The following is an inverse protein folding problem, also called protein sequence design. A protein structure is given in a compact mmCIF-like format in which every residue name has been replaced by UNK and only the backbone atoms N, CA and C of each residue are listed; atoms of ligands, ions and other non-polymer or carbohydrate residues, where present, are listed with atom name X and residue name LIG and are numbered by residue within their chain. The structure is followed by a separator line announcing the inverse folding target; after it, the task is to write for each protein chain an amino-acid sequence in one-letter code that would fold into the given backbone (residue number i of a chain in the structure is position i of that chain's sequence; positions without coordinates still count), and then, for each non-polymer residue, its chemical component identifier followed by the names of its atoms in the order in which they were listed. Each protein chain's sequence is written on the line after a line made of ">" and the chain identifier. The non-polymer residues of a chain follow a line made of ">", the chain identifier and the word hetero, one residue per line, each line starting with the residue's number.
data_IF_361978098259
#
_entry.id   IF_361978098259
#
_cell.length_a   1.000
_cell.length_b   1.000
_cell.length_c   1.000
_cell.angle_alpha   90.00
_cell.angle_beta   90.00
_cell.angle_gamma   90.00
#
_symmetry.space_group_name_H-M   'P 1'
#
loop_
_entity.id
_entity.type
_entity.pdbx_description
1 polymer ?
#
# COMPACT_ATOMS: atom_id res chain seq x y z
N UNK A 1 -4.92 7.86 -26.37
CA UNK A 1 -4.27 7.61 -24.91
C UNK A 1 -4.99 7.04 -24.43
N UNK A 2 -4.72 6.02 -23.52
CA UNK A 2 -5.58 4.35 -22.56
C UNK A 2 -6.27 5.90 -22.03
N UNK A 3 -7.33 5.72 -21.41
CA UNK A 3 -8.37 6.11 -20.49
C UNK A 3 -7.33 6.33 -19.29
N UNK A 4 -7.16 7.05 -18.72
CA UNK A 4 -6.38 7.30 -17.36
C UNK A 4 -7.35 6.68 -16.20
N UNK A 5 -7.09 5.65 -15.60
CA UNK A 5 -7.89 5.09 -14.38
C UNK A 5 -8.30 6.31 -13.83
N UNK A 6 -9.67 6.67 -13.68
CA UNK A 6 -10.20 7.36 -12.60
C UNK A 6 -10.37 6.75 -11.51
N UNK A 7 -10.39 7.02 -9.98
CA UNK A 7 -10.93 6.02 -8.78
C UNK A 7 -11.86 7.27 -8.41
N UNK A 8 -13.20 6.67 -7.80
CA UNK A 8 -13.99 7.23 -7.07
C UNK A 8 -13.85 7.73 -5.66
N UNK A 9 -14.47 8.43 -4.98
CA UNK A 9 -14.36 8.96 -3.83
C UNK A 9 -15.12 7.34 -3.01
N UNK A 10 -16.33 7.11 -3.57
CA UNK A 10 -16.44 5.84 -2.38
C UNK A 10 -15.56 4.98 -2.70
N UNK A 11 -14.41 4.25 -4.02
CA UNK A 11 -13.64 3.02 -3.94
C UNK A 11 -12.33 3.40 -3.10
N UNK A 12 -11.91 4.77 -3.41
CA UNK A 12 -10.95 5.49 -2.04
C UNK A 12 -11.21 5.54 -0.65
N UNK A 13 -12.99 5.60 -0.25
CA UNK A 13 -13.42 5.20 1.10
C UNK A 13 -13.43 3.14 1.25
N UNK A 14 -13.85 3.06 0.32
CA UNK A 14 -13.57 1.36 0.48
C UNK A 14 -11.88 1.05 0.49
N UNK A 15 -11.50 1.59 -0.11
CA UNK A 15 -9.71 1.56 0.09
C UNK A 15 -9.49 1.44 1.60
N UNK A 16 -9.85 2.79 2.25
CA UNK A 16 -9.29 2.98 3.36
C UNK A 16 -10.19 2.29 4.24
N UNK A 17 -11.14 1.71 4.44
CA UNK A 17 -11.52 0.44 5.57
C UNK A 17 -10.81 -0.39 5.39
N UNK A 18 -10.15 -1.02 4.33
CA UNK A 18 -9.55 -1.99 4.47
C UNK A 18 -7.71 -1.82 4.88
N UNK A 19 -7.40 -1.07 4.24
CA UNK A 19 -6.04 -0.46 4.12
C UNK A 19 -5.32 0.79 5.58
N UNK A 20 -6.20 1.75 5.62
CA UNK A 20 -5.84 2.82 6.55
C UNK A 20 -6.41 2.68 7.80
N UNK A 21 -5.41 2.29 8.81
CA UNK A 21 -5.51 2.34 9.98
C UNK A 21 -5.29 3.12 10.69
N UNK A 22 -4.54 4.47 10.48
CA UNK A 22 -4.50 5.85 10.82
C UNK A 22 -4.17 6.50 10.10
N UNK A 23 -4.29 7.63 9.93
CA UNK A 23 -4.03 8.88 8.84
C UNK A 23 -2.95 9.88 8.68
N UNK A 24 -1.79 9.02 9.24
CA UNK A 24 -0.44 9.30 9.46
C UNK A 24 0.20 8.64 8.24
N UNK A 25 0.59 9.40 7.51
CA UNK A 25 1.41 8.16 6.01
C UNK A 25 2.58 9.20 5.53
N UNK A 26 2.92 8.48 4.51
CA UNK A 26 4.03 8.79 3.73
C UNK A 26 3.93 9.23 2.67
N UNK A 27 4.50 9.88 1.69
CA UNK A 27 4.46 9.67 -0.38
C UNK A 27 5.28 9.43 -0.32
N UNK A 28 5.58 8.84 -1.58
CA UNK A 28 7.24 8.89 -2.29
C UNK A 28 7.55 10.52 -3.20
N UNK A 29 8.61 10.59 -2.99
CA UNK A 29 9.08 11.82 -3.39
C UNK A 29 8.81 11.28 -5.26
N UNK A 30 7.86 12.52 -5.86
CA UNK A 30 8.08 12.50 -7.36
C UNK A 30 9.69 12.50 -8.25
N UNK A 31 10.61 13.24 -8.08
CA UNK A 31 11.33 12.62 -8.23
C UNK A 31 13.09 12.21 -7.48
N UNK A 32 13.84 11.40 -8.14
CA UNK A 32 14.74 10.57 -6.94
C UNK A 32 15.88 12.07 -6.21
N UNK A 33 16.35 11.67 -5.59
CA UNK A 33 17.11 12.26 -4.34
C UNK A 33 18.58 12.54 -5.50
N UNK A 34 19.37 13.73 -5.23
CA UNK A 34 20.43 13.98 -6.22
C UNK A 34 21.28 12.84 -5.88
N UNK A 35 21.93 12.83 -4.42
CA UNK A 35 23.05 11.65 -4.18
C UNK A 35 23.04 10.39 -4.65
N UNK A 36 21.39 9.80 -4.53
CA UNK A 36 21.73 8.30 -4.15
C UNK A 36 21.07 8.25 -5.30
N UNK A 37 20.02 9.11 -6.26
CA UNK A 37 19.47 8.64 -7.51
C UNK A 37 18.30 7.53 -7.29
N UNK A 38 17.84 7.52 -5.95
CA UNK A 38 16.67 6.54 -5.77
C UNK A 38 15.82 7.76 -5.07
N UNK A 39 14.13 7.40 -5.50
CA UNK A 39 12.89 7.85 -4.72
C UNK A 39 13.15 7.71 -3.06
N UNK A 40 12.65 8.25 -2.22
CA UNK A 40 12.53 8.25 -1.37
C UNK A 40 10.79 8.74 -0.59
N UNK A 41 10.99 8.22 0.53
CA UNK A 41 9.53 8.66 1.29
C UNK A 41 9.92 9.64 2.38
N UNK A 42 8.56 10.44 1.82
CA UNK A 42 8.58 11.47 3.41
C UNK A 42 7.20 11.93 4.00
N UNK A 43 7.21 12.55 5.06
CA UNK A 43 5.78 12.77 5.75
C UNK A 43 5.42 13.96 5.13
N UNK A 44 4.69 14.30 4.29
CA UNK A 44 3.35 15.62 4.05
C UNK A 44 3.37 16.30 5.22
N UNK A 45 3.61 17.87 4.76
CA UNK A 45 3.35 18.91 6.04
C UNK A 45 2.25 19.80 5.33
N UNK A 46 1.74 20.31 5.95
CA UNK A 46 0.55 21.33 5.90
C UNK A 46 0.29 22.31 6.86
N UNK A 47 0.68 23.78 6.77
CA UNK A 47 0.97 24.75 7.40
C UNK A 47 1.85 24.40 8.45
N UNK A 48 2.64 24.07 7.98
CA UNK A 48 3.88 23.18 9.37
C UNK A 48 3.85 22.32 10.11
N UNK A 49 2.80 21.84 9.88
CA UNK A 49 2.40 20.07 10.97
C UNK A 49 1.97 19.16 9.69
N UNK A 50 2.02 17.86 10.24
CA UNK A 50 2.13 16.54 9.71
C UNK A 50 0.82 16.69 8.38
N UNK A 51 0.39 16.34 7.62
CA UNK A 51 -0.77 16.24 6.87
C UNK A 51 -1.40 15.26 7.10
N UNK A 52 -3.17 15.15 7.34
CA UNK A 52 -3.51 13.87 7.36
C UNK A 52 -3.96 13.11 6.03
N UNK A 53 -3.98 12.17 5.94
CA UNK A 53 -4.41 11.58 4.82
C UNK A 53 -5.82 11.76 4.62
N UNK A 54 -5.91 12.14 2.85
CA UNK A 54 -7.40 12.65 2.30
C UNK A 54 -7.96 11.33 1.64
N UNK A 55 -8.89 11.58 1.09
CA UNK A 55 -9.82 10.61 0.29
C UNK A 55 -9.67 11.21 -1.10
N UNK A 56 -8.83 12.07 -1.65
CA UNK A 56 -8.16 12.79 -2.70
C UNK A 56 -6.79 12.07 -2.75
N UNK A 57 -6.45 11.97 -1.70
CA UNK A 57 -4.61 11.62 -2.12
C UNK A 57 -4.73 9.91 -2.37
N UNK A 58 -5.88 9.47 -1.08
CA UNK A 58 -6.01 7.72 -1.69
C UNK A 58 -6.63 7.85 -3.32
N UNK A 59 -7.77 8.59 -3.80
CA UNK A 59 -7.72 8.32 -5.63
C UNK A 59 -6.66 8.58 -5.99
N UNK A 60 -5.95 9.64 -5.99
CA UNK A 60 -5.10 9.66 -6.43
C UNK A 60 -3.41 8.60 -6.75
N UNK A 61 -4.04 7.95 -5.76
CA UNK A 61 -2.94 6.84 -5.48
C UNK A 61 -3.61 5.92 -6.61
N UNK A 62 -4.63 5.68 -6.50
CA UNK A 62 -5.31 4.82 -6.74
C UNK A 62 -5.38 4.54 -8.71
N UNK A 63 -5.08 5.63 -8.95
CA UNK A 63 -5.09 6.10 -10.03
C UNK A 63 -3.86 6.26 -10.68
N UNK A 64 -2.45 5.68 -9.63
CA UNK A 64 -1.24 5.45 -10.10
C UNK A 64 -0.60 7.72 -9.99
N UNK A 65 -0.91 8.28 -9.79
CA UNK A 65 -0.66 9.36 -9.98
C UNK A 65 0.93 9.67 -8.73
N UNK A 66 0.12 9.09 -7.55
CA UNK A 66 1.32 9.20 -6.30
C UNK A 66 1.41 7.92 -5.55
N UNK A 67 2.37 7.94 -4.52
CA UNK A 67 2.37 6.31 -4.22
C UNK A 67 2.87 6.72 -2.61
N UNK A 68 1.45 6.42 -2.16
CA UNK A 68 1.77 6.39 -0.88
C UNK A 68 2.50 5.47 0.16
N UNK A 69 2.94 5.65 1.18
CA UNK A 69 3.34 4.76 2.47
C UNK A 69 2.43 4.96 3.62
N UNK A 70 1.90 3.59 3.87
CA UNK A 70 0.54 3.76 5.08
C UNK A 70 1.25 2.81 5.99
N UNK A 71 1.17 3.29 7.31
CA UNK A 71 1.26 2.87 8.79
C UNK A 71 0.37 1.14 9.02
N UNK A 72 0.97 0.36 9.39
CA UNK A 72 -0.16 -0.83 9.84
C UNK A 72 -0.59 -0.81 11.17
N UNK A 73 0.09 -0.07 11.87
CA UNK A 73 0.01 -0.42 13.33
C UNK A 73 -0.69 1.03 13.60
N UNK A 74 -1.35 0.77 14.13
CA UNK A 74 -2.16 2.12 15.05
C UNK A 74 -1.85 1.88 16.72
N UNK A 75 -1.02 3.22 16.92
CA UNK A 75 0.13 3.37 17.96
C UNK A 75 -0.91 3.50 18.95
N UNK A 76 -2.49 4.31 19.25
CA UNK A 76 -3.05 3.98 20.09
C UNK A 76 -3.78 2.50 20.68
N UNK A 77 -4.10 1.92 19.60
CA UNK A 77 -5.38 0.03 20.34
C UNK A 77 -3.76 -1.00 19.91
N UNK A 78 -2.54 -0.38 19.41
CA UNK A 78 -1.84 -1.84 18.73
C UNK A 78 -2.13 -2.62 18.04
N UNK A 79 -3.08 -2.59 17.25
CA UNK A 79 -3.50 -3.14 16.35
C UNK A 79 -3.45 -3.15 15.19
N UNK A 80 -3.30 -4.09 14.19
CA UNK A 80 -3.69 -4.24 12.81
C UNK A 80 -4.91 -4.46 11.81
N UNK A 81 -4.98 -3.80 10.56
CA UNK A 81 -6.08 -4.54 9.68
C UNK A 81 -5.62 -5.56 8.87
N UNK A 82 -4.56 -5.32 7.97
CA UNK A 82 -3.86 -6.37 7.50
C UNK A 82 -2.47 -6.65 7.82
N UNK A 83 -1.56 -8.01 7.04
CA UNK A 83 -0.22 -8.09 7.23
C UNK A 83 -0.60 -8.46 5.82
N UNK A 84 1.18 -7.99 5.38
CA UNK A 84 1.92 -8.48 4.38
C UNK A 84 3.01 -9.67 4.41
N UNK A 85 3.06 -10.38 3.43
CA UNK A 85 4.09 -11.24 3.02
C UNK A 85 4.93 -11.02 1.71
N UNK A 86 5.96 -10.21 2.51
CA UNK A 86 6.87 -10.02 1.11
C UNK A 86 8.05 -11.03 0.56
N UNK A 87 7.76 -11.65 -1.10
CA UNK A 87 9.05 -12.18 -1.57
C UNK A 87 9.46 -11.52 -2.48
N UNK A 88 10.82 -11.41 -2.45
CA UNK A 88 12.01 -10.83 -3.69
C UNK A 88 12.60 -11.64 -4.16
N UNK A 89 12.69 -12.83 -4.89
CA UNK A 89 13.27 -13.45 -5.36
C UNK A 89 12.91 -14.53 -6.77
N UNK A 90 13.33 -15.04 -7.41
CA UNK A 90 13.37 -15.52 -9.01
C UNK A 90 11.63 -16.44 -8.62
N UNK A 91 11.94 -17.38 -7.48
CA UNK A 91 10.23 -18.15 -7.51
C UNK A 91 9.47 -17.70 -6.70
N UNK A 92 9.41 -16.60 -6.15
CA UNK A 92 8.56 -15.74 -5.44
C UNK A 92 7.08 -16.23 -5.27
N UNK A 93 6.27 -15.77 -6.62
CA UNK A 93 5.41 -16.10 -7.12
C UNK A 93 4.69 -17.53 -6.74
N UNK A 94 5.45 -18.56 -6.97
CA UNK A 94 5.42 -19.91 -7.45
C UNK A 94 5.18 -20.16 -5.71
N UNK A 95 6.23 -20.11 -4.63
CA UNK A 95 5.92 -20.39 -3.40
C UNK A 95 4.88 -19.73 -2.79
N UNK A 96 4.34 -18.10 -2.82
CA UNK A 96 3.26 -16.91 -2.67
C UNK A 96 2.23 -18.06 -2.92
N UNK A 97 1.70 -18.33 -3.93
CA UNK A 97 0.60 -19.35 -4.42
C UNK A 97 0.50 -20.41 -3.77
N UNK A 98 1.82 -21.51 -3.40
CA UNK A 98 1.31 -22.69 -2.63
C UNK A 98 1.13 -22.03 -1.46
N UNK A 99 1.74 -20.79 -0.11
CA UNK A 99 1.50 -20.20 0.56
C UNK A 99 -0.23 -20.12 0.58
N UNK A 100 -0.84 -19.36 -0.30
CA UNK A 100 -1.82 -19.23 -0.40
C UNK A 100 -3.37 -20.08 -0.52
N UNK A 101 -2.72 -21.20 -1.18
CA UNK A 101 -3.35 -22.30 -1.55
C UNK A 101 -3.24 -23.18 -0.07
N UNK A 102 -2.65 -23.10 0.89
CA UNK A 102 -2.25 -23.62 2.32
C UNK A 102 -3.03 -22.96 3.45
N UNK A 103 -2.77 -21.37 3.00
CA UNK A 103 -3.46 -20.92 4.10
C UNK A 103 -5.38 -20.77 4.13
N UNK A 104 -5.83 -21.26 2.66
CA UNK A 104 -6.83 -20.99 2.15
C UNK A 104 -7.47 -22.75 2.48
N UNK A 105 -6.61 -23.77 2.76
CA UNK A 105 -6.88 -24.70 3.85
C UNK A 105 -7.15 -24.41 4.89
N UNK A 106 -7.14 -23.21 5.63
CA UNK A 106 -6.96 -22.98 6.70
C UNK A 106 -8.11 -21.92 7.64
N UNK A 107 -8.79 -21.89 6.29
CA UNK A 107 -9.88 -21.09 6.14
C UNK A 107 -9.39 -19.68 6.40
N UNK A 108 -8.38 -19.16 5.96
CA UNK A 108 -7.24 -18.05 5.97
C UNK A 108 -7.25 -17.39 4.34
N UNK A 109 -8.30 -16.73 4.03
CA UNK A 109 -8.49 -16.19 2.46
C UNK A 109 -7.08 -14.54 2.65
N UNK A 110 -6.45 -15.04 1.41
CA UNK A 110 -5.09 -14.01 0.96
C UNK A 110 -5.23 -13.68 -0.06
N UNK A 111 -4.51 -12.26 -0.48
CA UNK A 111 -4.58 -11.96 -1.80
C UNK A 111 -3.01 -12.31 -2.47
N UNK A 112 -3.23 -12.49 -3.57
CA UNK A 112 -1.52 -12.44 -4.03
C UNK A 112 -1.48 -11.05 -5.00
N UNK A 113 -0.56 -10.43 -5.05
CA UNK A 113 -0.25 -9.28 -5.81
C UNK A 113 0.76 -9.86 -6.54
N UNK A 114 1.41 -9.45 -7.60
CA UNK A 114 2.53 -9.25 -8.52
C UNK A 114 3.31 -8.21 -7.91
N UNK A 115 4.72 -8.26 -7.64
CA UNK A 115 5.71 -6.80 -7.70
C UNK A 115 6.08 -7.27 -8.22
N UNK A 116 7.61 -5.82 -8.81
CA UNK A 116 8.31 -5.71 -9.80
C UNK A 116 9.59 -7.46 -9.05
N UNK A 117 9.99 -7.60 -8.60
CA UNK A 117 10.49 -8.46 -8.70
C UNK A 117 10.15 -10.25 -7.74
N UNK A 118 9.01 -9.86 -7.34
CA UNK A 118 8.21 -11.20 -6.56
C UNK A 118 6.83 -10.83 -6.45
N UNK A 119 6.41 -11.15 -5.25
CA UNK A 119 5.23 -10.82 -4.67
C UNK A 119 4.75 -10.32 -3.59
N UNK A 120 3.69 -9.96 -3.33
CA UNK A 120 2.91 -9.87 -1.89
C UNK A 120 2.19 -10.92 -1.64
N UNK A 121 1.82 -11.10 -0.65
CA UNK A 121 0.29 -11.92 0.15
C UNK A 121 -0.24 -11.08 0.84
N UNK A 122 -1.37 -10.68 0.72
CA UNK A 122 -1.97 -9.63 1.82
C UNK A 122 -3.11 -10.44 2.59
N UNK A 123 -3.23 -10.42 3.65
CA UNK A 123 -4.32 -11.22 4.48
C UNK A 123 -5.09 -10.11 5.14
N UNK A 124 -5.87 -9.82 4.91
CA UNK A 124 -6.60 -8.61 5.77
C UNK A 124 -7.84 -9.17 6.38
#
# INVERSE_FOLDING_TARGET
>A
MPDLLRATPELATEYARWFVNRRAYTRQSDTPHPASGRHYYYRPKKNGAEAELTTWDIQRHLEGRITLGLYAINPRTQQVKWMAIDADYRRALEDLLKLQFELGQAGIQAALEQSRRGGHLWIL
#
